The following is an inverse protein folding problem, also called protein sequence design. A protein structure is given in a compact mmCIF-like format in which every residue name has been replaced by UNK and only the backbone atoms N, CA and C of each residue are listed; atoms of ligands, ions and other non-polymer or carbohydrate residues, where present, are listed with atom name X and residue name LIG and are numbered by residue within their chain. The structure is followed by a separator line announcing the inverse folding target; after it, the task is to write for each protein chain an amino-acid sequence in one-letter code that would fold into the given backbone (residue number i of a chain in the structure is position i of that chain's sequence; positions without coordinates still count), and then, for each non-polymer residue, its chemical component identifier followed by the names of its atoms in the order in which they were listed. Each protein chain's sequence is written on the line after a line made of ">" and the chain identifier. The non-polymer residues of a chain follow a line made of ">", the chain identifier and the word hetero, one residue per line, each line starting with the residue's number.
data_IF_805659558172
#
_entry.id   IF_805659558172
#
_cell.length_a   1.000
_cell.length_b   1.000
_cell.length_c   1.000
_cell.angle_alpha   90.00
_cell.angle_beta   90.00
_cell.angle_gamma   90.00
#
_symmetry.space_group_name_H-M   'P 1'
#
loop_
_entity.id
_entity.type
_entity.pdbx_description
1 polymer ?
#
# COMPACT_ATOMS: atom_id res chain seq x y z
N UNK A 1 -19.13 -8.06 -22.87
CA UNK A 1 -18.64 -8.15 -21.09
C UNK A 1 -17.55 -7.33 -20.73
N UNK A 2 -17.13 -6.30 -21.34
CA UNK A 2 -16.03 -5.16 -21.20
C UNK A 2 -16.83 -3.98 -20.24
N UNK A 3 -18.06 -3.90 -20.09
CA UNK A 3 -18.87 -2.37 -20.09
C UNK A 3 -18.60 -2.14 -18.61
N UNK A 4 -18.76 -3.28 -17.52
CA UNK A 4 -18.91 -3.43 -15.90
C UNK A 4 -17.22 -2.75 -15.75
N UNK A 5 -15.92 -3.25 -15.97
CA UNK A 5 -15.32 -3.38 -15.44
C UNK A 5 -14.27 -2.06 -15.45
N UNK A 6 -14.91 -1.37 -16.65
CA UNK A 6 -14.64 0.60 -16.47
C UNK A 6 -15.38 0.91 -16.12
N UNK A 7 -16.75 1.11 -15.36
CA UNK A 7 -17.69 1.90 -14.94
C UNK A 7 -17.24 1.50 -13.57
N UNK A 8 -16.44 0.83 -13.11
CA UNK A 8 -15.84 0.54 -10.73
C UNK A 8 -14.61 0.89 -11.16
N UNK A 9 -13.87 0.92 -12.03
CA UNK A 9 -12.58 1.51 -12.39
C UNK A 9 -12.32 2.74 -13.18
N UNK A 10 -12.15 3.72 -12.98
CA UNK A 10 -12.38 4.39 -14.13
C UNK A 10 -10.29 4.84 -13.78
N UNK A 11 -9.94 4.39 -15.25
CA UNK A 11 -8.89 5.24 -15.87
C UNK A 11 -7.58 5.46 -15.80
N UNK A 12 -6.84 4.20 -14.83
CA UNK A 12 -5.61 4.84 -14.08
C UNK A 12 -4.45 3.84 -14.15
N UNK A 13 -4.70 2.92 -15.22
CA UNK A 13 -3.36 1.24 -14.76
C UNK A 13 -2.93 1.25 -16.17
N UNK A 14 -2.03 0.97 -16.40
CA UNK A 14 -1.38 0.17 -17.52
C UNK A 14 -1.57 -1.30 -17.42
N UNK A 15 -2.48 -1.73 -18.34
CA UNK A 15 -2.48 -3.19 -18.80
C UNK A 15 -1.14 -3.69 -19.71
N UNK A 16 -1.02 -4.86 -19.13
CA UNK A 16 -0.05 -5.24 -19.89
C UNK A 16 -0.53 -7.18 -19.71
N UNK A 17 -0.88 -7.67 -21.04
CA UNK A 17 -1.99 -8.63 -21.25
C UNK A 17 -2.00 -9.09 -19.58
N UNK A 18 -3.26 -8.82 -19.05
CA UNK A 18 -4.00 -9.02 -17.63
C UNK A 18 -3.41 -8.45 -16.61
N UNK A 19 -2.00 -8.13 -16.76
CA UNK A 19 -1.46 -7.74 -15.42
C UNK A 19 -1.54 -6.18 -15.04
N UNK A 20 -2.40 -5.75 -14.22
CA UNK A 20 -2.30 -4.48 -13.53
C UNK A 20 -1.02 -4.08 -13.29
N UNK A 21 -0.32 -2.76 -13.78
CA UNK A 21 0.06 -1.51 -13.10
C UNK A 21 -0.56 -0.66 -12.90
N UNK A 22 -1.17 -0.44 -11.75
CA UNK A 22 -2.17 0.30 -11.24
C UNK A 22 -1.28 1.68 -10.82
N UNK A 23 -1.50 2.71 -11.10
CA UNK A 23 -1.37 4.15 -11.29
C UNK A 23 -2.33 4.48 -10.36
N UNK A 24 -1.97 4.14 -8.88
CA UNK A 24 -3.49 4.04 -7.85
C UNK A 24 -3.20 5.49 -7.34
N UNK A 25 -4.65 6.32 -7.76
CA UNK A 25 -4.90 7.34 -6.83
C UNK A 25 -5.37 7.34 -5.45
N UNK A 26 -4.64 8.24 -4.59
CA UNK A 26 -4.71 7.37 -2.80
C UNK A 26 -6.04 8.12 -2.88
N UNK A 27 -7.34 9.10 -3.53
CA UNK A 27 -8.36 9.18 -3.45
C UNK A 27 -9.09 7.87 -3.54
N UNK A 28 -9.09 7.18 -4.39
CA UNK A 28 -9.98 5.87 -4.40
C UNK A 28 -9.72 4.87 -3.52
N UNK A 29 -8.55 4.79 -3.15
CA UNK A 29 -8.05 3.51 -2.05
C UNK A 29 -8.65 4.47 -0.49
N UNK A 30 -9.16 5.98 -0.81
CA UNK A 30 -9.95 6.42 0.52
C UNK A 30 -11.00 6.03 0.66
N UNK A 31 -11.94 5.99 -0.56
CA UNK A 31 -13.52 6.27 -0.78
C UNK A 31 -13.88 4.58 -0.80
N UNK A 32 -13.05 3.63 -1.09
CA UNK A 32 -13.37 2.57 -1.69
C UNK A 32 -12.36 1.24 -0.74
N UNK A 33 -11.55 1.86 0.06
CA UNK A 33 -10.38 0.82 1.22
C UNK A 33 -10.02 1.80 2.34
N UNK A 34 -11.02 2.49 3.03
CA UNK A 34 -10.32 3.30 4.44
C UNK A 34 -9.72 2.14 5.08
N UNK A 35 -9.82 0.75 5.28
CA UNK A 35 -9.38 -0.11 6.26
C UNK A 35 -7.72 -0.29 6.05
N UNK A 36 -7.60 0.11 4.36
CA UNK A 36 -6.39 -0.53 4.18
C UNK A 36 -5.26 1.05 4.26
N UNK A 37 -5.53 1.74 4.14
CA UNK A 37 -5.28 3.37 3.83
C UNK A 37 -5.25 4.00 4.95
N UNK A 38 -5.86 3.90 5.59
CA UNK A 38 -6.00 4.52 7.68
C UNK A 38 -4.41 3.92 8.16
N UNK A 39 -4.51 2.00 8.30
CA UNK A 39 -3.52 2.20 8.65
C UNK A 39 -2.12 1.98 8.34
N UNK A 40 -2.54 2.37 6.89
CA UNK A 40 -0.76 2.17 6.41
C UNK A 40 -0.09 3.69 6.12
N UNK A 41 -1.59 4.57 6.50
CA UNK A 41 -0.93 5.78 6.77
C UNK A 41 -0.25 6.56 8.32
N UNK A 42 -1.24 5.95 8.98
CA UNK A 42 -0.97 6.03 11.05
C UNK A 42 0.58 5.17 10.85
N UNK A 43 0.97 4.06 10.13
CA UNK A 43 2.19 3.29 10.31
C UNK A 43 3.09 4.47 9.72
N UNK A 44 2.98 4.83 8.78
CA UNK A 44 4.32 5.52 7.93
C UNK A 44 4.18 6.86 8.88
N UNK A 45 3.55 7.66 9.90
CA UNK A 45 3.57 8.37 10.72
C UNK A 45 4.30 7.64 12.00
N UNK A 46 4.03 6.92 12.11
CA UNK A 46 4.96 6.08 13.38
C UNK A 46 6.47 6.28 13.09
N UNK A 47 6.90 5.62 11.50
CA UNK A 47 7.65 5.07 11.35
C UNK A 47 8.65 6.96 11.13
N UNK A 48 7.81 8.12 10.46
CA UNK A 48 7.98 9.28 10.67
C UNK A 48 8.77 9.55 12.29
N UNK A 49 8.29 9.47 12.47
CA UNK A 49 8.54 10.11 14.51
C UNK A 49 9.57 9.87 14.38
N UNK A 50 9.22 8.08 14.53
CA UNK A 50 11.08 7.33 14.83
C UNK A 50 12.04 8.10 14.36
N UNK A 51 11.77 8.44 13.01
CA UNK A 51 12.90 9.02 12.46
C UNK A 51 13.23 10.40 13.24
N UNK A 52 12.15 11.52 13.15
CA UNK A 52 12.86 12.48 13.90
C UNK A 52 13.08 12.87 14.81
N UNK A 53 12.12 12.02 15.71
CA UNK A 53 12.81 11.59 17.17
C UNK A 53 14.44 11.25 17.71
N UNK A 54 14.91 10.32 16.53
CA UNK A 54 15.80 9.28 16.83
C UNK A 54 15.27 8.59 18.09
N UNK A 55 14.70 8.61 18.64
CA UNK A 55 14.07 7.64 19.57
C UNK A 55 13.61 6.29 18.86
N UNK A 56 13.90 5.28 19.61
CA UNK A 56 13.08 4.31 18.57
C UNK A 56 12.66 3.29 19.50
N UNK A 57 11.09 2.68 19.97
CA UNK A 57 10.47 1.79 20.69
C UNK A 57 10.36 0.91 19.82
N UNK A 58 11.03 0.08 19.69
CA UNK A 58 10.64 -0.95 18.88
C UNK A 58 9.63 -2.09 19.17
N UNK A 59 9.28 -2.02 20.56
CA UNK A 59 8.00 -2.61 20.87
C UNK A 59 6.69 -2.17 20.56
N UNK A 60 6.66 -1.19 20.31
CA UNK A 60 5.37 0.29 19.91
C UNK A 60 6.08 0.09 18.28
N UNK A 61 7.04 0.31 17.62
CA UNK A 61 6.64 -0.59 16.04
C UNK A 61 6.33 -1.29 15.63
N UNK A 62 7.09 -2.74 16.43
CA UNK A 62 6.31 -3.86 16.21
C UNK A 62 4.83 -4.45 16.35
N UNK A 63 4.57 -4.05 17.47
CA UNK A 63 3.08 -3.63 18.08
C UNK A 63 2.18 -2.90 16.43
N UNK A 64 2.39 -2.07 16.32
CA UNK A 64 2.09 -0.93 15.14
C UNK A 64 2.13 -1.74 13.46
N UNK A 65 3.16 -2.35 13.44
CA UNK A 65 3.17 -3.37 12.18
C UNK A 65 2.19 -4.44 12.47
N UNK A 66 1.90 -5.28 12.90
CA UNK A 66 1.61 -6.38 13.77
C UNK A 66 -0.13 -6.41 13.94
N UNK A 67 -0.57 -5.16 14.39
CA UNK A 67 -2.32 -4.76 14.21
C UNK A 67 -2.54 -3.92 13.04
N UNK A 68 -1.38 -3.25 12.24
CA UNK A 68 -1.66 -2.81 10.94
C UNK A 68 -1.61 -4.32 9.95
N UNK A 69 -1.36 -5.51 10.44
CA UNK A 69 -1.60 -6.78 9.40
C UNK A 69 -2.90 -7.48 10.16
N UNK A 70 -3.42 -6.99 11.17
CA UNK A 70 -4.92 -7.13 11.40
C UNK A 70 -5.84 -6.80 10.18
N UNK A 71 -6.09 -5.20 9.73
CA UNK A 71 -6.70 -4.53 8.94
C UNK A 71 -6.44 -4.55 7.53
N UNK A 72 -4.54 -4.88 7.44
CA UNK A 72 -4.30 -4.78 5.78
C UNK A 72 -2.85 -5.71 5.61
N UNK A 73 -2.97 -6.90 5.50
CA UNK A 73 -1.72 -7.77 5.53
C UNK A 73 -0.88 -7.08 4.62
N UNK A 74 -1.07 -6.31 2.87
CA UNK A 74 -0.72 -5.86 2.18
C UNK A 74 0.25 -4.62 2.85
N UNK A 75 -0.74 -3.41 3.49
CA UNK A 75 -0.13 -2.57 3.81
C UNK A 75 1.19 -2.96 4.91
N UNK A 76 0.70 -3.91 5.66
CA UNK A 76 2.06 -4.36 6.93
C UNK A 76 3.16 -4.54 6.13
N UNK A 77 3.18 -5.64 4.66
CA UNK A 77 4.58 -5.58 3.73
C UNK A 77 4.90 -4.31 3.40
N UNK A 78 3.86 -3.15 3.17
CA UNK A 78 4.31 -1.93 2.65
C UNK A 78 5.20 -1.24 3.70
N UNK A 79 4.83 -1.30 4.64
CA UNK A 79 5.65 -0.87 6.08
C UNK A 79 7.20 -1.64 6.93
N UNK A 80 6.59 -2.77 6.69
CA UNK A 80 8.02 -3.84 6.92
C UNK A 80 9.28 -3.04 7.08
N UNK A 81 9.99 -2.86 5.28
CA UNK A 81 11.12 -2.54 5.15
C UNK A 81 11.71 -1.56 6.10
N UNK A 82 10.73 -0.33 6.38
CA UNK A 82 10.67 0.79 6.90
C UNK A 82 11.30 0.46 8.38
N UNK A 83 9.97 -0.23 9.20
CA UNK A 83 10.22 -0.72 10.52
C UNK A 83 11.69 -1.58 10.33
N UNK A 84 11.67 -2.82 9.83
CA UNK A 84 13.68 -3.34 9.46
C UNK A 84 14.53 -2.57 9.68
N UNK A 85 14.28 -1.43 8.73
CA UNK A 85 15.29 -0.27 8.69
C UNK A 85 15.85 0.36 10.24
N UNK A 86 14.61 0.76 10.92
CA UNK A 86 14.80 1.41 12.32
C UNK A 86 14.87 0.24 13.38
N UNK A 87 14.92 -1.10 13.37
CA UNK A 87 14.67 -1.90 14.28
C UNK A 87 16.39 -2.75 14.09
N UNK A 88 17.03 -2.38 13.07
CA UNK A 88 18.58 -2.87 12.67
C UNK A 88 19.15 -2.09 13.36
N UNK A 89 18.85 -0.57 13.34
CA UNK A 89 19.65 0.14 13.45
C UNK A 89 20.50 -0.13 14.90
N UNK A 90 19.76 -0.71 15.59
CA UNK A 90 20.77 -0.75 17.24
C UNK A 90 20.73 -2.70 17.54
N UNK A 91 20.40 -3.30 16.58
CA UNK A 91 19.86 -4.76 16.70
C UNK A 91 20.81 -5.73 18.15
N UNK A 92 22.70 -5.38 17.69
CA UNK A 92 23.57 -6.33 18.69
C UNK A 92 22.88 -5.58 20.43
N UNK A 93 22.01 -4.63 20.18
CA UNK A 93 22.12 -3.68 22.04
C UNK A 93 20.88 -4.62 22.34
N UNK A 94 19.57 -5.51 21.55
CA UNK A 94 18.92 -6.12 22.35
C UNK A 94 19.03 -7.38 22.91
N UNK A 95 20.55 -8.08 22.66
CA UNK A 95 21.10 -9.20 23.57
C UNK A 95 21.21 -8.82 24.21
N UNK A 96 22.25 -7.43 25.04
CA UNK A 96 22.24 -7.24 26.42
C UNK A 96 21.37 -7.74 27.63
N UNK A 97 21.65 -7.67 28.59
CA UNK A 97 20.94 -7.92 29.73
C UNK A 97 19.67 -7.43 30.17
N UNK A 98 20.11 -6.12 30.16
CA UNK A 98 19.02 -4.91 30.30
C UNK A 98 18.17 -4.54 29.44
N UNK A 99 17.86 -5.44 28.15
CA UNK A 99 17.19 -5.38 27.03
C UNK A 99 16.18 -6.95 27.08
N UNK A 100 16.60 -7.87 27.99
CA UNK A 100 15.63 -8.78 28.00
C UNK A 100 13.77 -8.97 27.84
N UNK A 101 13.80 -7.91 28.63
CA UNK A 101 12.07 -7.59 28.88
C UNK A 101 11.92 -7.10 27.38
N UNK A 102 12.32 -6.46 27.04
CA UNK A 102 11.97 -5.89 25.63
C UNK A 102 11.59 -7.16 24.77
N UNK A 103 12.57 -7.81 24.69
CA UNK A 103 12.93 -9.14 23.90
C UNK A 103 11.58 -10.05 24.33
N UNK A 104 11.59 -10.16 25.20
CA UNK A 104 10.70 -11.05 25.73
C UNK A 104 9.35 -10.57 25.41
N UNK A 105 9.09 -9.18 25.65
CA UNK A 105 8.04 -8.56 25.29
C UNK A 105 7.23 -8.78 23.66
N UNK A 106 8.34 -8.13 22.90
CA UNK A 106 8.51 -8.81 21.63
C UNK A 106 8.16 -10.56 20.84
N UNK A 107 8.68 -11.57 21.72
CA UNK A 107 8.22 -12.61 21.05
C UNK A 107 7.18 -13.00 21.64
N UNK A 108 6.85 -12.25 22.67
CA UNK A 108 5.48 -12.37 23.31
C UNK A 108 4.19 -11.81 22.17
N UNK A 109 4.31 -10.84 21.48
CA UNK A 109 3.47 -10.02 20.46
C UNK A 109 3.78 -11.15 19.47
N UNK A 110 5.34 -11.55 18.91
CA UNK A 110 4.54 -11.94 17.58
C UNK A 110 3.60 -13.73 17.68
N UNK A 111 4.37 -14.14 18.88
CA UNK A 111 3.31 -15.74 19.47
C UNK A 111 1.88 -15.05 19.84
N UNK A 112 1.62 -14.14 20.12
CA UNK A 112 0.27 -13.47 20.11
C UNK A 112 -0.36 -12.94 19.06
N UNK A 113 0.02 -12.67 17.47
CA UNK A 113 -0.17 -12.75 16.27
C UNK A 113 0.25 -13.97 15.63
N UNK A 114 0.76 -14.97 15.70
CA UNK A 114 1.40 -16.10 15.31
C UNK A 114 0.10 -16.83 14.32
N UNK A 115 -1.22 -16.85 15.22
CA UNK A 115 -2.46 -17.53 14.65
C UNK A 115 -2.89 -17.01 13.05
N UNK A 116 -2.42 -15.22 13.34
CA UNK A 116 -3.18 -14.55 11.91
C UNK A 116 -2.27 -14.38 11.11
N UNK A 117 -1.12 -14.76 11.25
CA UNK A 117 0.42 -15.09 10.56
C UNK A 117 0.01 -16.08 9.57
N UNK A 118 -0.39 -17.43 10.32
CA UNK A 118 -0.53 -18.69 9.83
C UNK A 118 -2.26 -18.72 9.07
N UNK A 119 -2.90 -17.64 9.58
CA UNK A 119 -3.72 -17.36 8.87
C UNK A 119 -4.05 -17.05 7.23
N UNK A 120 -3.38 -15.68 7.40
CA UNK A 120 -2.94 -15.27 6.18
C UNK A 120 -2.40 -15.91 5.09
N UNK A 121 -1.29 -16.75 5.65
CA UNK A 121 -0.57 -17.60 4.55
C UNK A 121 -0.77 -19.00 4.33
N UNK A 122 -2.01 -19.40 5.13
CA UNK A 122 -2.96 -20.19 4.35
C UNK A 122 -3.64 -19.98 3.54
N UNK A 123 -4.11 -18.92 2.54
CA UNK A 123 -5.02 -18.70 1.81
C UNK A 123 -4.91 -19.05 0.42
N UNK A 124 -5.49 -18.90 -0.38
CA UNK A 124 -5.39 -19.37 -1.71
C UNK A 124 -5.07 -18.09 -2.39
N UNK A 125 -5.25 -16.96 -1.99
CA UNK A 125 -4.87 -15.24 -2.77
C UNK A 125 -3.15 -15.47 -3.30
N UNK A 126 -1.89 -16.66 -2.53
CA UNK A 126 -1.01 -16.02 -3.06
C UNK A 126 -0.86 -17.54 -3.95
N UNK A 127 -1.60 -18.37 -4.32
CA UNK A 127 -1.22 -19.60 -5.66
C UNK A 127 -2.20 -19.79 -6.40
N UNK A 128 -3.08 -19.04 -6.82
CA UNK A 128 -4.36 -18.92 -7.59
C UNK A 128 -4.17 -18.65 -8.98
N UNK A 129 -3.00 -18.71 -9.27
CA UNK A 129 -2.18 -18.39 -10.71
C UNK A 129 -2.09 -16.76 -10.73
N UNK A 130 -2.85 -15.98 -10.28
CA UNK A 130 -3.22 -14.34 -10.50
C UNK A 130 -1.76 -13.96 -9.49
N UNK A 131 -0.88 -14.31 -9.02
CA UNK A 131 0.57 -14.02 -8.47
C UNK A 131 1.79 -14.26 -9.76
N UNK A 132 2.79 -13.41 -9.71
CA UNK A 132 3.86 -13.49 -10.75
C UNK A 132 4.90 -12.47 -10.73
N UNK A 133 5.77 -12.43 -11.70
CA UNK A 133 6.55 -11.25 -11.99
C UNK A 133 5.91 -10.82 -13.70
N UNK A 134 6.55 -9.55 -13.51
CA UNK A 134 6.04 -8.32 -14.51
C UNK A 134 6.06 -8.82 -15.95
N UNK A 135 7.91 -10.06 -16.16
CA UNK A 135 8.30 -10.24 -17.51
C UNK A 135 7.64 -12.12 -17.58
N UNK A 136 6.45 -11.92 -16.58
CA UNK A 136 5.80 -13.53 -17.03
C UNK A 136 4.67 -13.31 -17.40
N UNK A 137 3.95 -12.26 -18.38
CA UNK A 137 3.18 -11.54 -18.75
C UNK A 137 2.69 -11.93 -20.19
N UNK A 138 3.75 -12.26 -20.55
CA UNK A 138 3.95 -12.57 -21.77
C UNK A 138 4.19 -11.79 -23.21
N UNK A 139 3.96 -10.60 -23.04
CA UNK A 139 5.24 -9.62 -24.01
C UNK A 139 5.91 -9.76 -23.74
N UNK A 140 6.76 -9.14 -24.76
CA UNK A 140 8.06 -8.61 -24.60
C UNK A 140 8.60 -7.25 -24.67
N UNK A 141 7.16 -6.66 -24.42
CA UNK A 141 7.47 -4.72 -24.14
C UNK A 141 7.32 -4.67 -22.52
N UNK A 142 6.88 -5.39 -21.64
CA UNK A 142 7.32 -5.56 -20.78
C UNK A 142 7.83 -4.03 -19.62
N UNK A 143 8.92 -4.03 -20.48
CA UNK A 143 10.27 -3.36 -19.93
C UNK A 143 9.53 -2.08 -20.13
N UNK A 144 9.05 -2.05 -21.47
CA UNK A 144 8.78 -0.50 -21.66
C UNK A 144 7.55 0.34 -20.58
N UNK A 145 6.51 -0.83 -20.52
CA UNK A 145 5.29 -0.33 -19.51
C UNK A 145 6.25 -0.21 -18.65
N UNK A 146 7.07 -0.95 -17.49
CA UNK A 146 7.35 -0.82 -16.68
C UNK A 146 8.33 0.58 -16.69
N UNK A 147 9.01 0.67 -17.60
CA UNK A 147 9.77 2.01 -17.79
C UNK A 147 8.05 3.37 -17.42
N UNK A 148 7.38 3.27 -18.10
CA UNK A 148 6.91 4.31 -18.12
C UNK A 148 6.16 4.38 -16.91
N UNK A 149 5.90 3.19 -16.40
CA UNK A 149 5.07 3.14 -14.31
C UNK A 149 6.31 3.40 -13.91
N UNK A 150 7.63 3.72 -13.76
CA UNK A 150 8.56 4.11 -13.14
C UNK A 150 8.68 5.47 -12.90
N UNK A 151 8.69 6.06 -14.44
CA UNK A 151 8.75 7.35 -14.90
C UNK A 151 7.22 8.22 -14.26
N UNK A 152 6.11 7.59 -14.15
CA UNK A 152 5.17 8.27 -13.75
C UNK A 152 5.26 8.23 -12.54
N UNK A 153 5.54 7.27 -11.47
CA UNK A 153 5.22 7.10 -9.97
C UNK A 153 6.67 8.02 -9.11
N UNK A 154 7.75 7.86 -10.34
CA UNK A 154 9.23 8.35 -9.45
C UNK A 154 9.87 9.33 -9.63
N UNK A 155 10.12 9.37 -11.52
CA UNK A 155 10.49 10.46 -12.11
C UNK A 155 10.33 11.33 -11.81
N UNK A 156 9.34 11.68 -12.01
CA UNK A 156 8.87 13.54 -11.69
C UNK A 156 9.78 13.35 -10.59
N UNK A 157 9.44 12.99 -9.16
CA UNK A 157 9.97 13.60 -8.27
C UNK A 157 11.62 13.39 -7.81
N UNK A 158 12.15 12.70 -8.93
CA UNK A 158 13.59 12.30 -8.59
C UNK A 158 14.20 13.55 -9.53
N UNK A 159 13.48 14.18 -10.03
CA UNK A 159 14.20 15.81 -11.24
C UNK A 159 13.84 16.50 -10.00
N UNK A 160 13.00 16.71 -9.49
CA UNK A 160 12.94 17.79 -8.15
C UNK A 160 13.95 17.57 -7.12
N UNK A 161 14.43 16.53 -6.13
CA UNK A 161 14.86 16.23 -5.18
C UNK A 161 16.14 16.34 -5.56
N UNK A 162 17.03 15.41 -6.64
CA UNK A 162 18.28 14.87 -6.52
C UNK A 162 19.21 16.10 -6.41
N UNK A 163 18.82 17.53 -6.80
CA UNK A 163 19.72 18.55 -6.78
C UNK A 163 20.51 18.76 -5.65
N UNK A 164 19.95 18.28 -4.32
CA UNK A 164 20.86 18.54 -2.90
C UNK A 164 20.26 17.18 -2.18
N UNK A 165 21.49 17.13 -1.34
CA UNK A 165 21.21 15.90 -0.37
C UNK A 165 20.67 16.84 0.70
N UNK A 166 19.64 16.34 1.12
CA UNK A 166 18.72 16.85 2.18
C UNK A 166 18.49 15.82 3.27
N UNK A 167 18.54 15.99 4.80
CA UNK A 167 17.85 15.22 6.00
C UNK A 167 17.41 13.75 5.77
N UNK A 168 15.88 14.59 4.61
CA UNK A 168 15.22 13.05 4.51
C UNK A 168 15.22 12.39 3.27
N UNK A 169 16.35 12.95 2.69
CA UNK A 169 16.73 11.85 1.14
C UNK A 169 16.45 10.73 1.23
N UNK A 170 17.43 9.81 2.57
CA UNK A 170 17.60 8.22 2.52
C UNK A 170 16.07 7.85 2.73
N UNK A 171 15.22 8.28 3.47
CA UNK A 171 13.55 8.37 3.39
C UNK A 171 12.83 8.39 2.34
N UNK A 172 13.28 9.06 1.27
CA UNK A 172 12.75 9.57 0.19
C UNK A 172 12.98 8.77 -0.78
N UNK A 173 14.48 8.34 -1.06
CA UNK A 173 15.54 7.46 -2.05
C UNK A 173 14.40 5.98 -1.65
N UNK A 174 14.31 5.85 -0.33
CA UNK A 174 14.28 4.61 0.03
C UNK A 174 12.80 4.29 -0.43
N UNK A 175 11.82 5.15 -0.53
CA UNK A 175 10.70 5.05 -0.61
C UNK A 175 10.69 4.87 -2.36
N UNK A 176 11.26 5.35 -2.97
CA UNK A 176 11.41 5.61 -4.31
C UNK A 176 11.85 4.19 -4.79
N UNK A 177 12.66 3.33 -4.23
CA UNK A 177 13.27 2.32 -4.47
C UNK A 177 12.21 1.23 -3.82
N UNK A 178 11.14 1.68 -2.88
CA UNK A 178 10.34 0.30 -2.43
C UNK A 178 9.27 0.26 -3.64
N UNK A 179 8.73 1.42 -4.18
CA UNK A 179 8.21 1.26 -5.11
C UNK A 179 8.34 0.70 -6.12
N UNK A 180 9.15 0.97 -6.64
CA UNK A 180 10.15 0.42 -8.05
C UNK A 180 10.24 -0.75 -7.54
N UNK A 181 10.38 -1.67 -6.36
CA UNK A 181 10.62 -3.10 -6.26
C UNK A 181 9.16 -3.87 -6.52
N UNK A 182 8.16 -2.79 -5.35
CA UNK A 182 6.75 -3.61 -5.44
C UNK A 182 5.94 -3.80 -6.58
N UNK A 183 6.67 -3.04 -7.71
CA UNK A 183 6.02 -3.12 -8.84
C UNK A 183 6.51 -4.00 -10.28
N UNK A 184 7.17 -5.03 -9.39
CA UNK A 184 8.25 -5.65 -10.22
C UNK A 184 7.18 -7.24 -10.11
N UNK A 185 6.64 -7.15 -8.62
CA UNK A 185 5.61 -8.70 -8.61
C UNK A 185 4.30 -8.24 -8.42
N UNK A 186 3.49 -9.18 -8.96
CA UNK A 186 1.98 -8.77 -8.36
C UNK A 186 1.41 -9.89 -7.50
N UNK A 187 0.64 -8.97 -7.08
CA UNK A 187 -0.31 -10.34 -6.34
C UNK A 187 -1.72 -9.82 -6.24
N UNK A 188 -2.85 -10.70 -6.71
CA UNK A 188 -4.23 -10.45 -6.89
C UNK A 188 -4.33 -9.85 -8.09
N UNK A 189 -5.66 -10.36 -9.03
CA UNK A 189 -5.98 -9.85 -9.82
C UNK A 189 -5.53 -7.81 -10.58
N UNK A 190 -5.65 -7.41 -9.30
CA UNK A 190 -5.33 -5.93 -9.69
C UNK A 190 -3.97 -5.32 -9.05
N UNK A 191 -2.74 -6.26 -9.22
CA UNK A 191 -1.95 -6.29 -8.05
C UNK A 191 -2.27 -5.35 -6.97
N UNK A 192 -2.93 -5.64 -5.79
CA UNK A 192 -3.36 -5.83 -4.57
C UNK A 192 -2.33 -5.18 -3.88
N UNK A 193 -1.26 -5.94 -3.72
CA UNK A 193 -0.11 -5.35 -2.99
C UNK A 193 0.76 -4.07 -4.27
N UNK A 194 0.58 -3.83 -5.06
CA UNK A 194 1.39 -2.49 -5.52
C UNK A 194 0.30 -1.68 -5.21
N UNK A 195 -1.15 -1.47 -5.17
CA UNK A 195 -1.80 -0.80 -4.73
C UNK A 195 -2.13 -0.17 -3.74
N UNK A 196 -1.40 -1.24 -2.62
CA UNK A 196 -2.10 -1.15 -1.12
C UNK A 196 -0.79 -1.08 -0.02
N UNK A 197 0.41 -1.67 -0.80
CA UNK A 197 1.46 -2.31 -0.21
C UNK A 197 2.35 -1.06 -0.75
N UNK A 198 2.08 -0.01 -1.84
CA UNK A 198 2.77 1.47 -1.81
C UNK A 198 2.05 2.85 -0.77
N UNK A 199 1.31 2.63 -0.34
CA UNK A 199 0.64 3.71 0.67
C UNK A 199 1.32 4.53 1.43
N UNK A 200 2.10 3.16 2.55
CA UNK A 200 3.22 3.66 3.28
C UNK A 200 4.42 4.42 2.91
N UNK A 201 4.71 3.68 1.49
CA UNK A 201 6.14 4.60 1.08
C UNK A 201 5.70 6.27 0.29
N UNK A 202 4.84 5.81 -0.21
CA UNK A 202 4.04 7.23 -0.97
C UNK A 202 3.64 7.93 0.12
N UNK A 203 3.22 7.78 1.61
CA UNK A 203 3.30 8.75 2.79
C UNK A 203 4.27 8.78 3.33
N UNK A 204 5.63 8.75 3.19
CA UNK A 204 6.85 9.02 3.92
C UNK A 204 7.48 9.92 2.61
N UNK A 205 6.97 9.30 1.20
CA UNK A 205 7.63 10.31 0.57
C UNK A 205 7.40 11.79 0.13
N UNK A 206 5.78 11.30 0.56
CA UNK A 206 5.12 13.19 0.38
C UNK A 206 5.29 13.83 1.11
N UNK A 207 5.24 13.07 2.46
CA UNK A 207 5.76 14.11 4.09
C UNK A 207 7.10 14.67 3.94
N UNK A 208 7.64 13.96 2.95
CA UNK A 208 9.51 14.53 2.85
C UNK A 208 9.82 15.14 1.99
N UNK A 209 8.65 15.16 1.00
CA UNK A 209 8.81 16.12 -0.16
C UNK A 209 8.14 17.72 -0.09
N UNK A 210 7.25 17.84 1.04
CA UNK A 210 6.48 18.42 1.74
C UNK A 210 7.28 19.21 2.51
N UNK A 211 8.20 18.72 3.40
CA UNK A 211 9.14 19.54 4.20
C UNK A 211 10.03 20.36 3.37
N UNK A 212 10.55 19.05 2.10
CA UNK A 212 11.55 19.82 0.97
C UNK A 212 11.26 21.21 0.46
N UNK A 213 9.93 21.30 0.16
CA UNK A 213 9.65 22.27 -0.32
C UNK A 213 8.89 23.45 0.85
N UNK A 214 8.39 23.18 1.55
CA UNK A 214 8.64 24.21 2.72
C UNK A 214 10.13 25.18 3.06
N UNK A 215 11.20 24.14 3.22
CA UNK A 215 12.23 24.58 3.06
C UNK A 215 12.82 25.40 2.24
N UNK A 216 12.64 24.83 1.08
CA UNK A 216 12.99 25.34 -0.46
C UNK A 216 12.61 26.90 -0.92
N UNK A 217 11.07 27.14 -0.18
CA UNK A 217 10.24 28.10 -0.20
C UNK A 217 10.95 29.45 0.51
N UNK A 218 11.24 29.14 1.61
CA UNK A 218 12.08 30.07 2.47
C UNK A 218 13.55 30.59 1.75
N UNK A 219 14.16 29.55 1.33
CA UNK A 219 15.69 29.93 0.32
C UNK A 219 14.75 30.30 -1.32
N UNK A 220 13.90 30.39 -1.47
CA UNK A 220 12.76 31.23 -2.56
C UNK A 220 13.22 30.07 -3.71
N UNK A 221 13.52 29.12 -4.25
CA UNK A 221 13.80 28.35 -4.99
C UNK A 221 12.91 28.18 -6.10
N UNK A 222 13.04 28.38 -7.38
CA UNK A 222 12.02 28.12 -8.27
C UNK A 222 11.49 27.07 -8.01
N UNK A 223 12.03 25.85 -8.24
CA UNK A 223 11.78 24.24 -8.34
C UNK A 223 10.58 24.14 -6.85
N UNK A 224 11.18 24.99 -6.04
CA UNK A 224 10.19 24.96 -4.69
C UNK A 224 8.90 25.31 -5.35
N UNK A 225 8.18 26.44 -6.10
CA UNK A 225 7.40 26.76 -6.44
C UNK A 225 6.64 26.34 -7.62
N UNK A 226 7.40 25.22 -8.40
CA UNK A 226 6.96 24.87 -9.38
C UNK A 226 6.26 23.43 -8.49
N UNK A 227 6.80 22.87 -7.62
CA UNK A 227 6.21 21.81 -7.36
C UNK A 227 5.15 22.20 -6.37
N UNK A 228 5.16 23.42 -5.46
CA UNK A 228 4.01 23.76 -4.50
C UNK A 228 2.72 23.88 -5.63
N UNK A 229 2.61 24.80 -6.73
CA UNK A 229 1.83 24.82 -7.76
C UNK A 229 0.82 23.27 -8.38
N UNK A 230 2.34 22.68 -8.36
CA UNK A 230 1.90 21.03 -9.30
C UNK A 230 0.93 20.24 -7.84
N UNK A 231 1.65 20.62 -6.46
CA UNK A 231 0.49 19.75 -5.13
C UNK A 231 -0.47 20.12 -5.29
N UNK A 232 -0.29 21.58 -5.13
CA UNK A 232 -1.79 22.44 -5.12
C UNK A 232 -2.99 22.16 -5.96
N UNK A 233 -2.30 22.41 -7.03
CA UNK A 233 -3.68 22.02 -8.68
C UNK A 233 -3.78 20.54 -9.07
N UNK A 234 -2.72 19.27 -8.34
CA UNK A 234 -2.88 18.11 -7.69
C UNK A 234 -4.23 17.84 -6.76
N UNK A 235 -3.81 17.95 -5.76
CA UNK A 235 -4.92 18.36 -4.41
C UNK A 235 -6.10 18.61 -4.79
N UNK A 236 -6.25 20.05 -5.73
CA UNK A 236 -7.63 20.24 -5.98
C UNK A 236 -8.14 19.84 -6.51
N UNK A 237 -8.03 19.01 -7.83
CA UNK A 237 -8.13 18.05 -8.47
C UNK A 237 -8.90 17.02 -7.78
N UNK A 238 -7.91 16.12 -6.35
CA UNK A 238 -8.47 15.49 -5.80
C UNK A 238 -9.67 15.52 -4.59
N UNK A 239 -9.54 17.03 -4.20
CA UNK A 239 -10.80 16.87 -3.28
C UNK A 239 -11.71 17.19 -4.15
N UNK A 240 -11.65 17.58 -5.32
CA UNK A 240 -12.88 17.74 -6.32
C UNK A 240 -13.31 16.06 -6.67
N UNK A 241 -12.36 15.52 -6.36
CA UNK A 241 -13.20 14.09 -7.45
C UNK A 241 -13.52 13.77 -5.83
N UNK A 242 -13.02 14.01 -5.23
CA UNK A 242 -14.03 12.79 -3.85
C UNK A 242 -15.67 13.63 -3.26
N UNK A 243 -15.29 14.78 -3.69
CA UNK A 243 -16.60 15.57 -3.02
C UNK A 243 -17.98 15.27 -4.11
N UNK A 244 -17.47 15.38 -5.36
CA UNK A 244 -18.32 15.36 -6.59
C UNK A 244 -18.49 13.65 -6.91
N UNK A 245 -17.41 12.81 -6.63
CA UNK A 245 -17.87 11.37 -6.78
C UNK A 245 -18.30 10.38 -5.88
N UNK A 246 -17.45 10.95 -4.39
CA UNK A 246 -17.54 10.53 -3.09
C UNK A 246 -18.98 11.09 -2.34
N UNK A 247 -18.73 11.98 -2.05
CA UNK A 247 -20.05 12.80 -1.03
C UNK A 247 -21.35 13.21 -1.93
N UNK A 248 -21.42 13.36 -3.34
CA UNK A 248 -22.87 14.12 -4.17
C UNK A 248 -23.34 12.62 -4.48
N UNK A 249 -23.33 11.47 -4.23
CA UNK A 249 -24.23 10.19 -4.84
C UNK A 249 -25.39 10.50 -4.40
N UNK A 250 -26.53 10.92 -5.02
CA UNK A 250 -27.81 11.49 -4.91
C UNK A 250 -28.89 10.24 -4.00
N UNK A 251 -28.42 9.27 -4.22
CA UNK A 251 -29.20 7.99 -3.51
C UNK A 251 -27.91 6.63 -2.89
N UNK A 252 -27.63 6.73 -1.83
CA UNK A 252 -27.27 5.45 -1.44
C UNK A 252 -27.80 4.21 -1.96
N UNK A 253 -26.74 3.57 -2.56
CA UNK A 253 -27.45 2.00 -3.05
C UNK A 253 -27.82 1.00 -2.17
N UNK A 254 -27.07 0.95 -0.85
CA UNK A 254 -27.40 0.08 0.09
C UNK A 254 -27.38 0.83 1.10
N UNK A 255 -27.86 0.25 2.41
CA UNK A 255 -28.04 0.72 3.89
C UNK A 255 -27.82 -0.37 4.85
N UNK A 256 -27.56 0.06 5.97
CA UNK A 256 -27.23 -0.80 7.08
C UNK A 256 -28.34 -2.09 7.37
N UNK A 257 -29.50 -2.23 6.84
CA UNK A 257 -30.51 -3.10 7.15
C UNK A 257 -30.11 -3.66 5.77
N UNK A 258 -30.13 -2.92 4.60
CA UNK A 258 -29.68 -4.01 3.19
C UNK A 258 -28.04 -3.35 2.86
N UNK A 259 -27.19 -3.94 3.45
CA UNK A 259 -25.54 -3.69 2.84
C UNK A 259 -25.36 -4.21 1.60
N UNK A 260 -26.33 -5.11 0.67
CA UNK A 260 -25.83 -5.73 -0.36
C UNK A 260 -27.13 -4.69 -1.75
N UNK A 261 -26.63 -4.70 -2.86
CA UNK A 261 -26.70 -4.03 -4.08
C UNK A 261 -27.53 -4.68 -4.57
N UNK A 262 -29.32 -4.58 -4.73
CA UNK A 262 -29.91 -5.27 -5.78
C UNK A 262 -29.89 -7.12 -4.68
N UNK A 263 -30.01 -7.42 -5.82
CA UNK A 263 -30.21 -9.16 -5.66
C UNK A 263 -28.90 -10.25 -5.01
N UNK A 264 -27.76 -9.18 -4.69
CA UNK A 264 -26.85 -9.98 -4.09
C UNK A 264 -27.17 -10.57 -2.62
N UNK A 265 -26.90 -11.36 -2.04
CA UNK A 265 -26.89 -12.49 -0.75
C UNK A 265 -25.84 -11.99 -0.10
N UNK A 266 -24.45 -12.05 -0.22
CA UNK A 266 -23.75 -11.98 -0.02
C UNK A 266 -22.32 -11.65 -0.65
N UNK A 267 -21.18 -10.96 0.07
CA UNK A 267 -20.04 -10.25 -0.38
C UNK A 267 -19.86 -11.11 -1.46
N UNK A 268 -19.16 -12.35 -1.26
CA UNK A 268 -18.97 -13.36 -2.16
C UNK A 268 -19.62 -13.30 -3.63
N UNK A 269 -20.94 -13.42 -3.45
CA UNK A 269 -21.98 -13.35 -4.63
C UNK A 269 -21.78 -11.99 -5.14
N UNK A 270 -21.55 -11.02 -4.68
CA UNK A 270 -21.38 -9.58 -5.46
C UNK A 270 -19.92 -9.95 -5.95
N UNK A 271 -19.01 -10.07 -5.27
CA UNK A 271 -17.43 -9.73 -5.62
C UNK A 271 -17.50 -11.10 -6.93
N UNK A 272 -18.10 -12.13 -7.18
CA UNK A 272 -17.49 -12.90 -8.00
C UNK A 272 -18.53 -12.37 -9.02
N UNK A 273 -19.71 -11.79 -9.17
CA UNK A 273 -20.32 -10.53 -10.48
C UNK A 273 -19.69 -9.79 -10.68
N UNK A 274 -19.04 -8.51 -9.73
CA UNK A 274 -17.97 -7.07 -9.87
C UNK A 274 -17.03 -8.17 -10.75
N UNK A 275 -16.16 -9.36 -10.18
CA UNK A 275 -14.85 -9.78 -11.02
C UNK A 275 -15.60 -10.41 -12.34
N UNK A 276 -16.69 -10.63 -12.80
CA UNK A 276 -17.41 -11.58 -13.49
C UNK A 276 -16.38 -13.12 -13.53
N UNK A 277 -15.97 -13.33 -12.78
CA UNK A 277 -14.79 -14.84 -12.73
C UNK A 277 -15.08 -15.27 -11.16
N UNK A 278 -15.29 -16.74 -11.09
CA UNK A 278 -15.32 -17.31 -9.67
C UNK A 278 -13.79 -17.61 -9.11
N UNK A 279 -12.97 -17.18 -9.96
CA UNK A 279 -11.37 -17.54 -9.60
C UNK A 279 -11.41 -16.36 -8.25
N UNK A 280 -11.93 -14.77 -8.48
CA UNK A 280 -11.79 -13.99 -7.47
C UNK A 280 -12.10 -14.25 -5.97
N UNK A 281 -13.58 -15.14 -5.85
CA UNK A 281 -13.59 -15.76 -4.65
C UNK A 281 -12.86 -16.62 -4.05
N UNK A 282 -12.14 -17.70 -4.81
CA UNK A 282 -10.83 -18.45 -4.84
C UNK A 282 -10.22 -17.65 -3.94
N UNK A 283 -9.04 -16.61 -3.90
CA UNK A 283 -8.96 -15.57 -3.10
C UNK A 283 -8.96 -15.81 -1.94
N UNK A 284 -10.13 -15.35 -1.36
CA UNK A 284 -10.23 -15.63 0.13
C UNK A 284 -10.70 -16.34 0.70
N UNK A 285 -10.74 -17.65 -0.03
CA UNK A 285 -10.93 -19.31 0.22
C UNK A 285 -9.69 -19.49 1.29
N UNK A 286 -9.63 -20.59 2.10
CA UNK A 286 -8.24 -21.06 2.55
C UNK A 286 -7.93 -22.16 1.82
N UNK A 287 -7.20 -22.16 1.53
CA UNK A 287 -6.16 -23.19 0.63
C UNK A 287 -6.66 -25.07 0.65
N UNK A 288 -7.10 -25.27 -0.26
CA UNK A 288 -7.79 -27.25 -0.12
C UNK A 288 -6.68 -27.93 0.25
N UNK A 289 -6.55 -28.74 1.52
CA UNK A 289 -5.66 -29.34 1.95
C UNK A 289 -4.37 -29.20 2.88
N UNK A 290 -4.95 -27.38 3.02
CA UNK A 290 -3.70 -26.63 3.80
C UNK A 290 -4.25 -26.90 5.06
N UNK A 291 -2.97 -26.34 6.18
CA UNK A 291 -3.05 -26.86 7.71
C UNK A 291 -4.30 -26.90 8.43
N UNK A 292 -4.83 -25.63 8.08
CA UNK A 292 -6.26 -24.87 8.88
C UNK A 292 -7.08 -26.03 8.61
N UNK A 293 -7.33 -26.36 7.43
CA UNK A 293 -8.83 -27.44 6.46
C UNK A 293 -8.47 -28.97 7.44
N UNK A 294 -7.23 -29.07 7.41
CA UNK A 294 -6.79 -30.50 7.86
C UNK A 294 -7.00 -30.34 9.67
N UNK A 295 -7.07 -29.54 10.26
CA UNK A 295 -6.74 -29.80 12.20
C UNK A 295 -8.33 -29.16 12.52
N UNK A 296 -9.28 -28.71 11.70
CA UNK A 296 -10.48 -28.40 12.04
C UNK A 296 -11.48 -28.89 11.54
#
# INVERSE_FOLDING_TARGET
>A
MIGWHREVFPHYFILINDFYLVLSKFEDNWAWAPQHTLPAVLGACFVLEAFVSKKVNRLELLLMLLSTMYWSPLASIGLFPFVLILFLKDFPTLFQQEKLPELLGMTSLVMAFLPLMIYFISTEGVNSGNTGFIWQTGTSLWIVYYAIYVLANVGIWYCFIRTELFEWSPLIYGSMCFIIILGIYRIGLYNDLNVRGVIPAYTIMSTGICIWVMKGWKKRRVGAYILSCYLLLGGLQSVRSFVVQGMSSNTPQTTIEKPFIGHYNSMLSFQENAYGDSTAIKEYCLKKGGFLINTF
#
